data_IF_890464072969
#
_entry.id   IF_890464072969
#
_cell.length_a   1.000
_cell.length_b   1.000
_cell.length_c   1.000
_cell.angle_alpha   90.00
_cell.angle_beta   90.00
_cell.angle_gamma   90.00
#
_symmetry.space_group_name_H-M   'P 1'
#
loop_
_entity.id
_entity.type
_entity.pdbx_description
1 polymer ?
#
# COMPACT_ATOMS: atom_id res chain seq x y z
N UNK A 1 32.81 -4.76 9.35
CA UNK A 1 31.58 -5.68 9.44
C UNK A 1 31.17 -5.91 8.16
N UNK A 2 31.07 -7.23 7.60
CA UNK A 2 30.43 -7.80 6.48
C UNK A 2 29.06 -7.83 6.88
N UNK A 3 27.87 -7.12 6.44
CA UNK A 3 26.45 -7.72 6.53
C UNK A 3 26.35 -8.59 5.59
N UNK A 4 25.75 -9.79 6.25
CA UNK A 4 25.65 -10.74 4.93
C UNK A 4 24.00 -10.83 4.30
N UNK A 5 24.00 -10.89 2.98
CA UNK A 5 22.67 -10.34 2.62
C UNK A 5 21.79 -11.37 3.22
N UNK A 6 20.74 -10.76 3.88
CA UNK A 6 19.07 -11.31 4.13
C UNK A 6 18.49 -11.81 3.37
N UNK A 7 18.82 -13.12 2.75
CA UNK A 7 18.03 -13.58 1.87
C UNK A 7 15.90 -13.96 2.56
N UNK A 8 15.20 -13.13 1.72
CA UNK A 8 14.04 -13.45 2.52
C UNK A 8 13.58 -14.58 1.09
N UNK A 9 12.69 -15.35 1.49
CA UNK A 9 12.63 -16.92 1.06
C UNK A 9 10.96 -16.22 1.24
N UNK A 10 10.27 -15.64 -0.25
CA UNK A 10 9.13 -15.15 -0.43
C UNK A 10 8.22 -16.58 -0.63
N UNK A 11 7.90 -17.31 0.32
CA UNK A 11 7.03 -18.36 -0.29
C UNK A 11 5.54 -17.64 -1.17
N UNK A 12 5.91 -16.81 -2.35
CA UNK A 12 4.82 -16.78 -3.18
C UNK A 12 4.76 -17.07 -4.14
N UNK A 13 3.25 -17.88 -4.01
CA UNK A 13 2.35 -18.93 -5.36
C UNK A 13 2.74 -18.03 -6.47
N UNK A 14 3.21 -19.12 -7.82
CA UNK A 14 3.19 -18.17 -9.60
C UNK A 14 2.20 -17.61 -9.92
N UNK A 15 0.53 -17.98 -9.21
CA UNK A 15 -0.75 -17.19 -9.19
C UNK A 15 -0.62 -16.18 -8.87
N UNK A 16 0.27 -15.37 -7.42
CA UNK A 16 0.06 -14.58 -6.43
C UNK A 16 1.23 -13.66 -7.23
N UNK A 17 2.50 -14.53 -7.16
CA UNK A 17 3.12 -13.41 -8.57
C UNK A 17 2.90 -12.77 -9.55
N UNK A 18 1.55 -13.34 -10.51
CA UNK A 18 1.30 -13.02 -11.35
C UNK A 18 0.50 -12.20 -11.06
N UNK A 19 -0.49 -12.09 -10.01
CA UNK A 19 -1.53 -11.26 -9.65
C UNK A 19 -1.21 -9.45 -9.54
N UNK A 20 0.16 -9.98 -8.40
CA UNK A 20 0.98 -9.13 -8.10
C UNK A 20 1.87 -8.50 -9.44
N UNK A 21 2.20 -8.88 -10.64
CA UNK A 21 3.20 -8.15 -11.57
C UNK A 21 1.92 -7.73 -12.57
N UNK A 22 0.80 -7.98 -12.99
CA UNK A 22 -0.96 -7.26 -13.13
C UNK A 22 -0.88 -6.41 -12.78
N UNK A 23 -0.84 -6.17 -11.11
CA UNK A 23 -1.63 -5.48 -10.53
C UNK A 23 -2.72 -5.16 -10.55
N UNK A 24 -3.16 -4.44 -9.55
CA UNK A 24 -4.74 -4.33 -9.14
C UNK A 24 -5.61 -3.27 -10.30
N UNK A 25 -6.74 -4.20 -10.54
CA UNK A 25 -7.94 -3.45 -11.49
C UNK A 25 -8.43 -2.16 -10.80
N UNK A 26 -8.32 -0.99 -11.55
CA UNK A 26 -8.82 0.45 -11.14
C UNK A 26 -9.43 0.78 -11.82
N UNK A 27 -10.88 1.12 -12.04
CA UNK A 27 -11.53 1.56 -13.00
C UNK A 27 -11.77 2.97 -13.92
N UNK A 28 -11.58 2.85 -15.00
CA UNK A 28 -10.90 3.66 -16.28
C UNK A 28 -11.60 5.31 -16.01
N UNK A 29 -12.89 4.80 -15.24
CA UNK A 29 -13.45 6.35 -15.10
C UNK A 29 -13.32 7.06 -13.59
N UNK A 30 -12.63 6.45 -12.81
CA UNK A 30 -12.18 6.62 -11.69
C UNK A 30 -10.19 7.28 -11.93
N UNK A 31 -9.48 6.73 -13.20
CA UNK A 31 -8.19 7.22 -13.35
C UNK A 31 -8.56 8.46 -13.91
N UNK A 32 -9.14 8.75 -14.58
CA UNK A 32 -9.77 9.91 -15.51
C UNK A 32 -9.96 10.89 -14.41
N UNK A 33 -10.57 10.96 -12.91
CA UNK A 33 -11.11 11.71 -12.32
C UNK A 33 -9.83 12.54 -11.62
N UNK A 34 -8.94 11.85 -11.39
CA UNK A 34 -7.49 11.93 -10.76
C UNK A 34 -5.88 12.58 -11.54
N UNK A 35 -6.57 12.72 -12.82
CA UNK A 35 -5.80 13.14 -13.70
C UNK A 35 -4.14 12.85 -13.42
N UNK A 36 -3.90 11.75 -12.97
CA UNK A 36 -2.40 11.22 -12.63
C UNK A 36 -1.94 10.51 -13.95
N UNK A 37 -0.57 10.65 -13.95
CA UNK A 37 0.12 9.78 -15.35
C UNK A 37 0.09 8.44 -15.11
N UNK A 38 -0.17 7.66 -16.08
CA UNK A 38 0.27 6.30 -16.11
C UNK A 38 1.11 5.73 -15.21
N UNK A 39 2.46 5.93 -15.31
CA UNK A 39 3.65 5.55 -14.62
C UNK A 39 2.60 5.80 -12.70
N UNK A 40 2.21 6.75 -12.37
CA UNK A 40 1.25 6.78 -10.83
C UNK A 40 0.64 5.83 -10.86
N UNK A 41 -0.49 5.35 -12.07
CA UNK A 41 -1.19 4.30 -11.74
C UNK A 41 -0.99 2.94 -11.85
N UNK A 42 0.28 3.01 -12.37
CA UNK A 42 1.32 1.74 -12.93
C UNK A 42 2.12 1.33 -10.99
N UNK A 43 2.47 2.45 -10.41
CA UNK A 43 2.98 1.80 -9.11
C UNK A 43 1.95 1.51 -8.11
N UNK A 44 0.91 2.74 -8.11
CA UNK A 44 -0.80 2.53 -7.33
C UNK A 44 -0.88 1.10 -7.53
N UNK A 45 -1.48 0.69 -8.50
CA UNK A 45 -1.84 -0.51 -9.04
C UNK A 45 -0.95 -1.83 -8.49
N UNK A 46 0.03 -1.72 -8.77
CA UNK A 46 1.30 -2.74 -7.83
C UNK A 46 1.11 -2.74 -6.32
N UNK A 47 1.24 -1.75 -5.88
CA UNK A 47 0.97 -1.63 -4.47
C UNK A 47 0.01 -1.66 -4.11
N UNK A 48 -1.51 -1.98 -4.61
CA UNK A 48 -2.47 -2.41 -4.25
C UNK A 48 -2.40 -4.12 -3.91
N UNK A 49 -1.77 -4.35 -5.44
CA UNK A 49 -1.95 -6.05 -5.85
C UNK A 49 -0.85 -6.58 -4.44
N UNK A 50 -0.25 -5.95 -4.09
CA UNK A 50 1.14 -6.39 -3.21
C UNK A 50 -0.05 -6.53 -1.91
N UNK A 51 -0.53 -5.27 -1.62
CA UNK A 51 -1.25 -4.97 -0.08
C UNK A 51 -1.71 -6.95 0.02
N UNK A 52 -2.93 -7.36 -1.04
CA UNK A 52 -3.79 -8.06 -1.02
C UNK A 52 -2.81 -9.25 -1.20
N UNK A 53 -1.86 -9.77 -1.86
CA UNK A 53 -1.21 -11.17 -2.24
C UNK A 53 0.20 -10.90 -2.09
N UNK A 54 0.71 -10.42 -1.69
CA UNK A 54 2.31 -10.80 -0.76
C UNK A 54 1.82 -10.95 0.78
N UNK A 55 2.66 -12.11 1.13
CA UNK A 55 2.40 -12.48 2.29
C UNK A 55 3.10 -11.47 3.75
N UNK A 56 2.78 -10.37 3.64
CA UNK A 56 3.19 -9.40 4.07
C UNK A 56 2.39 -9.66 6.28
N UNK A 57 3.31 -8.81 7.04
CA UNK A 57 3.25 -8.79 8.64
C UNK A 57 2.38 -7.35 8.51
N UNK A 58 2.07 -6.92 9.76
CA UNK A 58 0.81 -5.97 9.74
C UNK A 58 2.18 -4.55 9.26
N UNK A 59 3.21 -4.74 9.66
CA UNK A 59 4.23 -3.50 9.57
C UNK A 59 4.76 -2.89 8.15
N UNK A 60 4.54 -4.31 7.15
CA UNK A 60 5.00 -4.14 5.81
C UNK A 60 3.46 -3.79 5.43
N UNK A 61 2.35 -4.29 5.26
CA UNK A 61 0.79 -3.45 5.30
C UNK A 61 1.00 -2.15 5.60
N UNK A 62 1.19 -1.98 6.70
CA UNK A 62 1.24 -0.34 6.81
C UNK A 62 2.12 0.41 6.28
N UNK A 63 3.29 0.09 6.20
CA UNK A 63 4.35 0.36 5.38
C UNK A 63 3.25 0.54 3.49
N UNK A 64 3.06 -0.38 3.30
CA UNK A 64 1.97 -0.33 1.63
C UNK A 64 1.25 0.81 1.78
N UNK A 65 0.20 0.88 2.97
CA UNK A 65 -0.49 1.70 2.95
C UNK A 65 -0.23 3.21 2.96
N UNK A 66 0.87 3.32 3.84
CA UNK A 66 1.60 4.76 3.79
C UNK A 66 2.37 5.24 2.75
N UNK A 67 3.00 4.24 1.56
CA UNK A 67 3.13 4.52 0.38
C UNK A 67 1.83 5.40 -0.21
N UNK A 68 0.90 4.30 -0.44
CA UNK A 68 -0.65 4.72 -1.11
C UNK A 68 -0.73 5.88 -0.55
N UNK A 69 -0.99 6.48 0.90
CA UNK A 69 -1.25 7.36 1.39
C UNK A 69 -0.87 9.00 0.59
N UNK A 70 0.79 8.38 0.72
CA UNK A 70 1.61 9.47 0.14
C UNK A 70 1.60 10.29 -1.55
N UNK A 71 1.51 8.95 -1.87
CA UNK A 71 1.09 9.07 -3.74
C UNK A 71 -0.08 9.47 -3.64
N UNK A 72 -1.35 9.36 -2.91
CA UNK A 72 -2.63 10.32 -2.76
C UNK A 72 -2.70 11.53 -2.30
N UNK A 73 -2.03 11.98 -1.67
CA UNK A 73 -1.79 13.13 -0.89
C UNK A 73 -2.11 13.26 -0.08
N UNK A 74 -3.22 12.01 0.62
CA UNK A 74 -3.39 11.91 2.19
C UNK A 74 -2.96 12.42 3.48
N UNK A 75 -1.63 12.51 3.39
CA UNK A 75 -0.81 12.62 4.57
C UNK A 75 -0.10 14.29 4.00
N UNK A 76 0.03 15.06 5.37
CA UNK A 76 0.73 16.30 5.16
C UNK A 76 1.96 16.13 5.87
N UNK A 77 2.83 16.89 5.42
CA UNK A 77 3.87 17.08 6.31
C UNK A 77 3.95 17.16 7.65
N UNK A 78 2.97 17.39 8.14
CA UNK A 78 2.71 16.99 10.12
C UNK A 78 2.15 15.87 10.28
N UNK A 79 1.60 14.93 9.70
CA UNK A 79 0.74 13.77 9.62
C UNK A 79 1.94 12.59 9.54
N UNK A 80 3.04 12.73 8.56
CA UNK A 80 4.44 12.56 8.36
C UNK A 80 5.27 12.53 9.36
N UNK A 81 5.36 13.66 9.69
CA UNK A 81 6.32 13.78 11.14
C UNK A 81 5.61 13.36 12.29
N UNK A 82 4.70 13.48 12.91
CA UNK A 82 3.85 12.45 13.66
C UNK A 82 3.95 10.83 13.49
N UNK A 83 3.92 10.50 12.35
CA UNK A 83 4.28 9.13 11.75
C UNK A 83 5.74 9.19 12.86
N UNK A 84 6.89 9.74 11.89
CA UNK A 84 8.47 9.41 12.06
C UNK A 84 8.80 9.80 13.37
N UNK A 85 8.27 10.94 14.42
CA UNK A 85 8.23 10.79 15.61
C UNK A 85 7.77 9.34 16.20
N UNK A 86 6.64 8.76 15.86
CA UNK A 86 6.17 7.47 16.86
C UNK A 86 7.51 6.35 16.45
N UNK A 87 7.65 6.33 15.01
CA UNK A 87 8.46 5.29 15.17
C UNK A 87 10.39 5.35 15.58
N UNK A 88 10.73 7.03 16.11
CA UNK A 88 11.60 7.54 16.58
C UNK A 88 12.22 6.75 18.36
N UNK A 89 10.62 7.11 18.72
CA UNK A 89 9.97 6.79 20.37
C UNK A 89 10.15 4.95 20.33
N UNK A 90 9.50 4.66 19.44
CA UNK A 90 8.61 2.85 19.62
C UNK A 90 9.80 1.99 18.89
N UNK A 91 10.86 3.00 18.00
CA UNK A 91 11.23 1.74 17.25
C UNK A 91 10.68 1.02 16.03
N UNK A 92 9.32 1.26 16.02
CA UNK A 92 8.37 0.14 14.80
C UNK A 92 8.26 1.34 14.23
N UNK A 93 7.83 0.81 13.70
CA UNK A 93 6.97 1.56 11.75
C UNK A 93 5.24 1.12 12.28
N UNK A 94 4.72 1.94 12.16
CA UNK A 94 3.09 1.52 12.16
C UNK A 94 1.98 2.84 11.88
N UNK A 95 1.32 2.48 11.13
CA UNK A 95 0.03 3.29 11.27
C UNK A 95 -1.23 2.93 12.01
N UNK A 96 -1.60 3.61 13.04
CA UNK A 96 -2.60 4.01 13.69
C UNK A 96 -3.96 3.71 12.99
N UNK A 97 -5.05 3.03 13.88
CA UNK A 97 -6.17 2.05 13.20
C UNK A 97 -6.89 3.48 12.41
N UNK A 98 -6.94 4.49 13.33
CA UNK A 98 -7.51 5.95 12.36
C UNK A 98 -7.10 6.08 11.21
N UNK A 99 -5.37 6.41 10.98
CA UNK A 99 -4.45 6.47 9.86
C UNK A 99 -4.87 5.04 8.71
N UNK A 100 -4.87 4.15 8.82
CA UNK A 100 -5.57 2.94 8.28
C UNK A 100 -6.73 3.46 7.83
N UNK A 101 -8.12 3.52 8.25
CA UNK A 101 -9.35 3.63 8.04
C UNK A 101 -9.43 4.87 6.76
N UNK A 102 -8.53 5.74 7.21
CA UNK A 102 -9.20 7.01 6.52
C UNK A 102 -8.08 6.79 4.81
N UNK A 103 -7.34 5.86 4.52
CA UNK A 103 -6.56 5.30 3.52
C UNK A 103 -7.70 4.54 3.05
N UNK A 104 -8.50 3.11 3.46
CA UNK A 104 -9.24 2.86 3.24
C UNK A 104 -10.64 3.33 2.17
N UNK A 105 -11.25 4.73 3.37
CA UNK A 105 -12.02 4.95 2.71
C UNK A 105 -12.13 5.68 1.65
N UNK A 106 -10.55 6.80 1.27
CA UNK A 106 -10.38 6.80 0.38
C UNK A 106 -9.81 5.97 -0.80
N UNK A 107 -9.61 4.49 -0.69
CA UNK A 107 -9.33 3.82 -1.82
C UNK A 107 -10.96 3.54 -2.52
N UNK A 108 -11.86 3.23 -1.21
CA UNK A 108 -13.32 2.93 -1.96
C UNK A 108 -13.87 4.32 -2.35
N UNK A 109 -14.04 5.01 -1.64
CA UNK A 109 -14.69 6.08 -2.30
C UNK A 109 -14.32 7.03 -3.65
N UNK A 110 -12.61 6.90 -3.42
CA UNK A 110 -11.93 7.55 -5.18
C UNK A 110 -11.65 6.31 -6.11
N UNK A 111 -11.37 5.12 -5.85
CA UNK A 111 -11.06 4.52 -6.61
C UNK A 111 -11.86 3.16 -7.12
N UNK A 112 -12.85 3.52 -5.90
CA UNK A 112 -13.78 1.81 -6.12
C UNK A 112 -13.21 0.59 -5.57
N UNK A 113 -11.94 0.73 -4.72
CA UNK A 113 -11.44 -0.36 -4.45
C UNK A 113 -11.11 -1.03 -2.41
N UNK A 114 -11.71 -1.72 -2.26
CA UNK A 114 -12.13 -2.14 -1.15
C UNK A 114 -10.96 -3.23 -0.61
N UNK A 115 -10.09 -2.93 -0.18
CA UNK A 115 -9.01 -3.59 0.67
C UNK A 115 -9.28 -4.56 1.77
N UNK A 116 -10.67 -4.97 2.36
CA UNK A 116 -11.21 -5.64 3.23
C UNK A 116 -11.84 -6.65 2.50
N UNK A 117 -12.36 -6.60 0.96
CA UNK A 117 -12.54 -8.09 0.52
C UNK A 117 -11.88 -9.01 -0.38
N UNK A 118 -11.67 -10.13 -0.15
CA UNK A 118 -11.02 -11.12 -1.05
C UNK A 118 -11.27 -10.74 -2.17
N UNK A 119 -10.48 -10.63 -3.29
CA UNK A 119 -10.77 -10.46 -4.62
C UNK A 119 -11.13 -11.92 -5.32
N UNK A 120 -10.90 -13.03 -4.68
CA UNK A 120 -11.59 -14.09 -4.93
C UNK A 120 -12.44 -15.04 -4.23
N UNK A 121 -13.48 -13.76 -3.24
CA UNK A 121 -14.64 -14.17 -2.91
C UNK A 121 -16.08 -14.48 -3.74
#
# INVERSE_FOLDING_TARGET
MTQQPHIVHLDILDTDYAKIAAGERIPAERRQLLAWGEATWHRLSKQLARYRYDNLDQQGRDDLLCNIANTAGLFTAADMEDINDRLRRTGCFYLTPGERQQIFNWLQDELAVDLAVDPDS
#
